data_IF_475910176229
#
_entry.id   IF_475910176229
#
_cell.length_a   1.000
_cell.length_b   1.000
_cell.length_c   1.000
_cell.angle_alpha   90.00
_cell.angle_beta   90.00
_cell.angle_gamma   90.00
#
_symmetry.space_group_name_H-M   'P 1'
#
loop_
_entity.id
_entity.type
_entity.pdbx_description
1 polymer ?
#
# COMPACT_ATOMS: atom_id res chain seq x y z
N UNK A 1 -4.72 12.58 7.59
CA UNK A 1 -3.78 12.60 7.20
C UNK A 1 -4.17 13.45 5.64
N UNK A 2 -3.82 14.83 4.87
CA UNK A 2 -3.86 14.96 3.65
C UNK A 2 -3.68 14.23 2.92
N UNK A 3 -4.63 13.91 1.65
CA UNK A 3 -3.92 12.89 0.62
C UNK A 3 -2.83 14.10 0.22
N UNK A 4 -1.65 13.34 -0.50
CA UNK A 4 -0.46 14.54 -1.61
C UNK A 4 -1.33 14.05 -2.78
N UNK A 5 -1.61 15.40 -3.72
CA UNK A 5 -2.37 15.41 -5.11
C UNK A 5 -0.84 14.50 -5.99
N UNK A 6 -1.84 13.29 -6.43
CA UNK A 6 -1.14 12.29 -7.33
C UNK A 6 -0.18 12.69 -8.26
N UNK A 7 -0.52 13.80 -9.22
CA UNK A 7 0.43 14.32 -10.11
C UNK A 7 1.79 14.69 -9.30
N UNK A 8 1.79 15.08 -7.86
CA UNK A 8 3.06 15.49 -7.34
C UNK A 8 3.89 14.12 -6.80
N UNK A 9 3.06 13.09 -6.80
CA UNK A 9 4.12 11.74 -6.64
C UNK A 9 4.62 10.94 -7.94
N UNK A 10 3.72 11.19 -8.94
CA UNK A 10 4.00 10.79 -10.24
C UNK A 10 5.08 11.73 -10.65
N UNK A 11 4.99 12.98 -10.46
CA UNK A 11 6.16 13.64 -10.69
C UNK A 11 7.73 12.87 -10.12
N UNK A 12 7.62 12.69 -8.80
CA UNK A 12 8.62 11.63 -7.84
C UNK A 12 9.08 10.66 -8.99
N UNK A 13 8.21 9.93 -9.13
CA UNK A 13 8.21 8.49 -9.46
C UNK A 13 9.32 8.41 -10.64
N UNK A 14 8.71 9.62 -11.48
CA UNK A 14 9.34 9.73 -12.93
C UNK A 14 10.83 10.49 -12.32
N UNK A 15 11.40 10.72 -11.58
CA UNK A 15 13.27 11.18 -11.22
C UNK A 15 13.26 10.10 -10.87
N UNK A 16 13.15 8.76 -10.67
CA UNK A 16 13.04 7.57 -9.94
C UNK A 16 12.89 6.61 -11.39
N UNK A 17 12.55 6.88 -11.81
CA UNK A 17 12.20 6.08 -13.46
C UNK A 17 13.27 6.44 -14.05
N UNK A 18 13.60 7.74 -14.29
CA UNK A 18 14.96 8.29 -15.34
C UNK A 18 16.28 8.15 -14.88
N UNK A 19 16.13 7.72 -14.01
CA UNK A 19 17.82 6.80 -13.09
C UNK A 19 17.74 5.14 -13.34
N UNK A 20 16.53 4.81 -13.78
CA UNK A 20 16.64 3.47 -14.07
C UNK A 20 15.91 2.56 -13.31
N UNK A 21 14.93 3.35 -12.25
CA UNK A 21 14.23 2.74 -11.27
C UNK A 21 13.17 1.99 -11.86
N UNK A 22 12.59 0.53 -11.52
CA UNK A 22 12.03 -0.11 -11.73
C UNK A 22 10.85 -0.68 -11.10
N UNK A 23 10.95 -1.01 -9.87
CA UNK A 23 10.03 -0.89 -8.95
C UNK A 23 10.12 -0.47 -7.48
N UNK A 24 8.93 -0.07 -7.03
CA UNK A 24 9.23 0.39 -5.51
C UNK A 24 8.25 -0.51 -4.78
N UNK A 25 8.19 -0.50 -3.54
CA UNK A 25 7.59 -0.89 -2.30
C UNK A 25 7.17 0.14 -1.30
N UNK A 26 5.38 0.32 -1.44
CA UNK A 26 4.91 1.38 -0.75
C UNK A 26 5.19 0.49 0.42
N UNK A 27 5.62 0.83 1.83
CA UNK A 27 5.70 -0.01 3.40
C UNK A 27 4.67 1.11 4.17
N UNK A 28 3.36 1.43 3.16
CA UNK A 28 2.09 1.80 4.27
C UNK A 28 1.21 0.70 4.11
N UNK A 29 1.47 -0.01 5.64
CA UNK A 29 0.64 -1.73 5.07
C UNK A 29 -0.53 -1.15 6.20
N UNK A 30 -1.21 -0.03 7.07
CA UNK A 30 -2.26 0.16 7.34
C UNK A 30 -3.09 1.46 6.92
N UNK A 31 -4.25 1.68 6.86
CA UNK A 31 -5.28 2.47 6.97
C UNK A 31 -4.74 3.34 7.75
N UNK A 32 -4.09 3.03 9.10
CA UNK A 32 -4.29 3.88 10.19
C UNK A 32 -2.86 4.86 10.02
N UNK A 33 -2.07 4.97 9.02
CA UNK A 33 -0.80 5.18 8.35
C UNK A 33 -1.31 5.79 7.25
N UNK A 34 -2.27 5.66 6.62
CA UNK A 34 -3.19 6.45 5.21
C UNK A 34 -2.14 5.88 3.55
N UNK A 35 -2.91 4.22 4.16
CA UNK A 35 -2.69 3.64 2.88
C UNK A 35 -3.65 3.85 1.84
N UNK A 36 -3.20 3.61 0.70
CA UNK A 36 -4.27 3.91 -0.42
C UNK A 36 -4.09 3.21 -1.52
N UNK A 37 -4.42 1.56 -1.58
CA UNK A 37 -4.13 0.86 -2.76
C UNK A 37 -5.05 1.27 -3.96
N UNK A 38 -5.96 2.26 -3.97
CA UNK A 38 -6.19 2.46 -5.66
C UNK A 38 -5.11 3.89 -5.79
N UNK A 39 -5.00 4.54 -5.13
CA UNK A 39 -4.06 5.83 -5.60
C UNK A 39 -2.61 4.83 -5.91
N UNK A 40 -2.12 4.31 -5.50
CA UNK A 40 -0.80 2.79 -5.89
C UNK A 40 -0.98 2.37 -6.89
N UNK A 41 -2.29 2.01 -7.77
CA UNK A 41 -2.44 0.96 -8.79
C UNK A 41 -2.53 2.41 -10.18
N UNK A 42 -3.43 3.62 -9.65
CA UNK A 42 -3.57 4.81 -10.51
C UNK A 42 -1.88 4.92 -10.57
N UNK A 43 -1.08 5.08 -10.15
CA UNK A 43 0.61 5.42 -10.12
C UNK A 43 0.72 4.93 -11.02
N UNK A 44 0.72 3.06 -11.09
CA UNK A 44 1.38 2.18 -11.11
C UNK A 44 1.26 2.04 -12.99
N UNK A 45 -0.19 2.72 -13.08
CA UNK A 45 -0.81 2.32 -14.66
C UNK A 45 -0.41 3.37 -15.07
N UNK A 46 -0.24 4.77 -14.51
CA UNK A 46 -0.03 6.13 -15.41
C UNK A 46 1.70 5.89 -15.37
N UNK A 47 2.63 5.68 -14.64
CA UNK A 47 3.88 5.17 -14.88
C UNK A 47 4.74 4.23 -15.64
N UNK A 48 3.91 3.30 -15.43
CA UNK A 48 4.23 1.89 -16.27
C UNK A 48 5.29 0.86 -15.02
N UNK A 49 5.54 1.92 -13.80
CA UNK A 49 6.51 0.84 -12.92
C UNK A 49 5.41 0.43 -11.90
N UNK A 50 6.38 -0.56 -11.81
CA UNK A 50 5.93 -2.01 -10.61
C UNK A 50 5.65 -1.33 -9.13
N UNK A 51 4.57 -0.93 -8.51
CA UNK A 51 4.00 -0.96 -7.23
C UNK A 51 3.84 -2.05 -6.26
N UNK A 52 4.54 -2.29 -5.25
CA UNK A 52 4.04 -3.26 -4.53
C UNK A 52 3.61 -2.85 -2.88
N UNK A 53 2.44 -3.03 -3.08
CA UNK A 53 1.57 -2.65 -1.71
C UNK A 53 1.74 -3.36 -0.52
N UNK A 54 1.98 -3.17 0.73
CA UNK A 54 1.98 -3.97 1.89
C UNK A 54 0.91 -3.96 2.87
N UNK A 55 0.99 -5.16 3.30
CA UNK A 55 -0.38 -5.06 4.30
C UNK A 55 0.02 -5.46 6.26
N UNK A 56 -0.44 -5.00 6.62
CA UNK A 56 0.20 -5.21 8.20
C UNK A 56 0.14 -4.32 9.04
N UNK A 57 -0.40 -4.24 10.36
CA UNK A 57 -0.54 -2.98 11.57
C UNK A 57 1.13 -2.58 11.89
N UNK A 58 0.67 -1.05 11.98
CA UNK A 58 1.88 -0.27 12.56
C UNK A 58 1.54 -0.21 14.08
N UNK A 59 2.75 0.71 14.36
CA UNK A 59 2.47 1.28 16.03
C UNK A 59 1.06 1.24 16.68
N UNK A 60 0.96 0.60 17.70
CA UNK A 60 -0.21 0.94 18.53
C UNK A 60 -1.15 2.02 18.98
N UNK A 61 0.08 3.63 18.89
CA UNK A 61 -0.41 5.14 18.71
C UNK A 61 -1.47 5.20 17.74
N UNK A 62 -0.95 4.63 16.38
CA UNK A 62 -1.67 5.08 15.01
C UNK A 62 -3.12 4.03 14.92
N UNK A 63 -2.72 2.52 15.75
CA UNK A 63 -3.88 1.32 15.36
C UNK A 63 -4.69 1.61 16.16
N UNK A 64 -4.55 2.29 17.36
CA UNK A 64 -5.35 2.08 18.41
C UNK A 64 -6.07 1.09 18.86
N UNK A 65 -7.76 0.54 19.03
CA UNK A 65 -8.26 -0.43 19.34
C UNK A 65 -8.01 -1.40 18.11
N UNK A 66 -7.47 -1.12 17.16
CA UNK A 66 -7.23 -2.34 16.17
C UNK A 66 -6.67 -3.49 16.22
N UNK A 67 -5.08 -3.12 16.60
CA UNK A 67 -4.01 -4.04 16.73
C UNK A 67 -4.50 -4.95 18.45
N UNK A 68 -6.02 -4.71 18.84
CA UNK A 68 -5.71 -5.48 20.04
C UNK A 68 -6.73 -6.50 20.07
N UNK A 69 -6.62 -7.05 18.96
CA UNK A 69 -7.25 -8.50 18.19
C UNK A 69 -6.11 -9.94 18.61
N UNK A 70 -6.99 -10.78 18.31
CA UNK A 70 -5.45 -11.68 18.56
C UNK A 70 -4.64 -12.30 17.51
N UNK A 71 -3.99 -12.81 17.65
CA UNK A 71 -2.60 -12.66 16.91
C UNK A 71 -3.67 -13.60 15.40
N UNK A 72 -4.25 -14.64 15.60
CA UNK A 72 -5.24 -15.31 14.56
C UNK A 72 -5.70 -14.69 13.89
N UNK A 73 -6.83 -13.65 14.35
CA UNK A 73 -7.31 -12.39 13.29
C UNK A 73 -6.63 -11.24 12.83
N UNK A 74 -5.30 -11.24 13.49
CA UNK A 74 -4.70 -10.03 12.36
C UNK A 74 -3.70 -10.77 11.74
N UNK A 75 -3.26 -12.16 11.78
CA UNK A 75 -2.55 -13.05 10.52
C UNK A 75 -4.15 -13.26 9.89
N UNK A 76 -4.71 -14.09 10.03
CA UNK A 76 -6.05 -13.93 8.90
C UNK A 76 -6.32 -12.43 7.86
N UNK A 77 -6.25 -11.31 8.61
CA UNK A 77 -6.43 -10.19 7.82
C UNK A 77 -5.66 -9.80 7.00
N UNK A 78 -3.93 -10.02 7.61
CA UNK A 78 -2.64 -9.77 6.44
C UNK A 78 -3.06 -10.87 5.23
N UNK A 79 -3.28 -12.39 5.47
CA UNK A 79 -3.91 -13.22 4.62
C UNK A 79 -4.86 -13.01 3.57
N UNK A 80 -5.79 -12.17 4.07
CA UNK A 80 -6.56 -11.89 3.32
C UNK A 80 -6.18 -10.86 2.41
N UNK A 81 -5.33 -9.76 2.79
CA UNK A 81 -5.09 -9.15 1.88
C UNK A 81 -4.03 -8.84 1.23
N UNK A 82 -2.86 -10.36 0.95
CA UNK A 82 -2.66 -11.06 0.34
C UNK A 82 -3.09 -11.77 -0.50
N UNK A 83 -4.28 -12.41 -0.45
CA UNK A 83 -4.38 -13.58 -1.48
C UNK A 83 -5.80 -12.95 -1.93
N UNK A 84 -6.50 -11.76 -1.10
CA UNK A 84 -7.85 -11.76 -1.87
C UNK A 84 -7.86 -10.30 -2.24
N UNK A 85 -7.41 -9.34 -1.28
CA UNK A 85 -7.26 -8.38 -2.06
C UNK A 85 -7.48 -6.90 -0.47
N UNK A 86 -6.99 -6.02 -0.47
CA UNK A 86 -6.71 -4.97 0.60
C UNK A 86 -8.66 -4.19 0.53
N UNK A 87 -8.45 -4.21 1.73
CA UNK A 87 -10.23 -3.66 1.70
C UNK A 87 -11.49 -4.34 0.61
N UNK A 88 -12.03 -3.50 -0.01
CA UNK A 88 -13.26 -3.82 -1.04
C UNK A 88 -12.92 -4.07 -2.24
N UNK A 89 -11.20 -3.51 -2.55
CA UNK A 89 -10.89 -4.15 -4.28
C UNK A 89 -9.93 -5.27 -4.32
N UNK A 90 -9.62 -5.43 -5.38
CA UNK A 90 -8.86 -6.74 -5.92
C UNK A 90 -7.42 -6.70 -6.10
N UNK A 91 -6.65 -5.23 -5.10
CA UNK A 91 -5.72 -5.02 -5.40
C UNK A 91 -4.95 -5.86 -4.48
N UNK A 92 -3.81 -6.40 -3.88
CA UNK A 92 -3.54 -7.53 -2.97
C UNK A 92 -2.17 -6.52 -2.88
N UNK A 93 -1.82 -7.18 -1.42
CA UNK A 93 -0.43 -6.44 -1.05
C UNK A 93 1.24 -7.44 -1.39
N UNK A 94 0.98 -7.75 -2.30
CA UNK A 94 2.35 -8.18 -2.90
C UNK A 94 2.54 -8.04 -4.43
N UNK A 95 3.90 -8.28 -5.21
CA UNK A 95 3.71 -7.95 -6.20
C UNK A 95 2.52 -9.11 -7.30
N UNK A 96 2.10 -8.02 -7.78
CA UNK A 96 0.89 -8.28 -8.48
C UNK A 96 0.74 -8.11 -9.56
N UNK A 97 1.27 -9.13 -10.70
CA UNK A 97 1.73 -9.07 -12.16
C UNK A 97 0.78 -9.45 -12.32
#
# INVERSE_FOLDING_TARGET
MDRKPIEDVIFEINNFISLGGRTIVDATGSESIGRDAQALREVALKTGLNIVASSGPYLEKFESQRIHKTVDELAATIDKELNQGIGDTDIRARNDR
#
